data_IF_740180972820
#
_entry.id   IF_740180972820
#
_cell.length_a   1.000
_cell.length_b   1.000
_cell.length_c   1.000
_cell.angle_alpha   90.00
_cell.angle_beta   90.00
_cell.angle_gamma   90.00
#
_symmetry.space_group_name_H-M   'P 1'
#
loop_
_entity.id
_entity.type
_entity.pdbx_description
1 polymer ?
#
# COMPACT_ATOMS: atom_id res chain seq x y z
N UNK A 1 26.77 -10.92 -23.85
CA UNK A 1 26.41 -9.57 -22.62
C UNK A 1 25.45 -9.11 -23.26
N UNK A 2 24.44 -8.76 -22.35
CA UNK A 2 23.07 -8.20 -22.72
C UNK A 2 23.56 -6.42 -23.02
N UNK A 3 23.29 -6.18 -24.06
CA UNK A 3 23.65 -4.46 -24.52
C UNK A 3 22.80 -3.75 -23.68
N UNK A 4 23.67 -2.91 -22.48
CA UNK A 4 23.07 -1.83 -21.71
C UNK A 4 22.49 -0.89 -22.64
N UNK A 5 21.12 -0.72 -22.55
CA UNK A 5 20.98 0.47 -23.63
C UNK A 5 20.62 2.24 -22.39
N UNK A 6 21.01 3.13 -22.75
CA UNK A 6 21.32 3.95 -22.26
C UNK A 6 19.62 5.04 -22.13
N UNK A 7 19.33 5.55 -20.84
CA UNK A 7 18.08 6.07 -21.36
C UNK A 7 18.30 7.55 -20.61
N UNK A 8 18.48 9.06 -21.45
CA UNK A 8 18.83 10.06 -21.01
C UNK A 8 17.17 10.86 -20.26
N UNK A 9 16.91 10.87 -19.37
CA UNK A 9 15.90 11.82 -18.20
C UNK A 9 16.77 12.66 -18.12
N UNK A 10 15.70 13.88 -18.55
CA UNK A 10 16.15 15.52 -18.07
C UNK A 10 15.12 15.78 -17.23
N UNK A 11 15.25 16.37 -15.90
CA UNK A 11 14.91 16.85 -14.68
C UNK A 11 15.91 18.33 -14.84
N UNK A 12 14.67 19.13 -13.50
CA UNK A 12 15.23 20.09 -12.95
C UNK A 12 16.70 20.16 -12.07
N UNK A 13 17.28 20.74 -12.16
CA UNK A 13 18.80 20.96 -11.45
C UNK A 13 18.69 20.20 -10.17
N UNK A 14 17.61 20.72 -9.51
CA UNK A 14 17.67 20.97 -7.45
C UNK A 14 17.11 19.42 -7.60
N UNK A 15 16.04 18.57 -8.00
CA UNK A 15 15.74 17.25 -8.26
C UNK A 15 16.86 16.39 -8.41
N UNK A 16 17.93 17.27 -9.48
CA UNK A 16 18.91 16.11 -9.59
C UNK A 16 19.88 16.00 -8.75
N UNK A 17 20.39 17.23 -7.93
CA UNK A 17 20.95 17.52 -6.47
C UNK A 17 20.51 16.64 -5.49
N UNK A 18 19.32 16.51 -5.14
CA UNK A 18 18.41 16.13 -4.50
C UNK A 18 18.22 14.62 -4.72
N UNK A 19 18.13 14.30 -5.52
CA UNK A 19 18.25 12.73 -5.93
C UNK A 19 19.90 12.16 -5.94
N UNK A 20 20.69 12.87 -5.97
CA UNK A 20 21.96 12.52 -5.74
C UNK A 20 22.72 12.13 -4.57
N UNK A 21 21.84 13.31 -3.70
CA UNK A 21 22.69 13.41 -2.27
C UNK A 21 21.50 12.10 -1.50
N UNK A 22 20.17 12.26 -1.61
CA UNK A 22 19.42 10.99 -1.66
C UNK A 22 20.03 9.57 -1.68
N UNK A 23 20.39 9.35 -2.98
CA UNK A 23 21.05 7.86 -3.45
C UNK A 23 22.60 7.31 -2.44
N UNK A 24 23.40 8.32 -2.61
CA UNK A 24 24.56 8.74 -1.48
C UNK A 24 24.09 8.34 -0.11
N UNK A 25 23.30 9.35 0.65
CA UNK A 25 22.99 8.48 1.87
C UNK A 25 22.40 7.24 2.09
N UNK A 26 21.78 6.85 0.88
CA UNK A 26 21.17 5.26 1.41
C UNK A 26 21.95 4.21 0.70
N UNK A 27 23.12 4.70 0.49
CA UNK A 27 24.22 4.10 0.14
C UNK A 27 23.84 2.92 -1.40
N UNK A 28 22.76 3.23 -2.27
CA UNK A 28 22.33 3.08 -3.31
C UNK A 28 23.06 3.23 -4.90
N UNK A 29 22.82 2.80 -5.65
CA UNK A 29 23.44 3.29 -7.36
C UNK A 29 22.25 4.09 -7.86
N UNK A 30 22.56 4.85 -8.20
CA UNK A 30 21.51 5.88 -9.07
C UNK A 30 20.88 5.10 -9.98
N UNK A 31 21.53 4.33 -10.98
CA UNK A 31 20.56 3.54 -11.50
C UNK A 31 19.96 2.52 -10.81
N UNK A 32 20.02 1.33 -9.58
CA UNK A 32 19.47 1.09 -8.76
C UNK A 32 17.97 1.90 -8.57
N UNK A 33 17.92 2.83 -8.41
CA UNK A 33 17.12 3.74 -7.53
C UNK A 33 16.70 4.27 -8.10
N UNK A 34 16.55 4.26 -9.48
CA UNK A 34 15.73 4.70 -10.86
C UNK A 34 15.07 3.76 -11.58
N UNK A 35 15.49 2.79 -11.43
CA UNK A 35 15.20 1.15 -11.73
C UNK A 35 13.67 1.21 -10.42
N UNK A 36 14.02 1.30 -9.76
CA UNK A 36 13.13 1.02 -8.70
C UNK A 36 12.03 1.99 -9.06
N UNK A 37 12.56 3.33 -9.03
CA UNK A 37 11.28 4.22 -8.90
C UNK A 37 10.33 4.11 -9.97
N UNK A 38 11.08 3.23 -11.34
CA UNK A 38 10.21 3.23 -12.97
C UNK A 38 9.51 2.34 -12.91
N UNK A 39 10.00 1.29 -11.87
CA UNK A 39 9.22 -0.29 -11.74
C UNK A 39 7.73 0.42 -10.56
N UNK A 40 8.53 0.88 -9.60
CA UNK A 40 7.54 1.28 -8.84
C UNK A 40 5.97 2.02 -9.85
N UNK A 41 6.41 3.42 -10.27
CA UNK A 41 5.54 3.68 -11.27
C UNK A 41 4.59 2.97 -12.17
N UNK A 42 5.24 2.49 -13.12
CA UNK A 42 4.86 1.72 -14.17
C UNK A 42 3.25 0.86 -12.63
N UNK A 43 3.73 -0.10 -11.86
CA UNK A 43 3.07 -0.91 -10.84
C UNK A 43 1.91 -0.25 -10.75
N UNK A 44 2.10 0.97 -9.88
CA UNK A 44 1.18 2.24 -9.25
C UNK A 44 0.43 3.19 -10.39
N UNK A 45 0.42 2.52 -11.55
CA UNK A 45 0.11 3.35 -12.67
C UNK A 45 -1.19 2.50 -13.25
N UNK A 46 -0.83 1.41 -13.75
CA UNK A 46 -1.55 0.11 -14.05
C UNK A 46 -0.73 -0.97 -14.05
N UNK A 47 -1.06 -1.64 -13.02
CA UNK A 47 -0.53 -3.05 -12.62
C UNK A 47 -0.89 -3.72 -13.57
N UNK A 48 -1.73 -4.06 -14.20
CA UNK A 48 -2.02 -5.18 -15.52
C UNK A 48 -1.38 -5.15 -16.40
N UNK A 49 -1.11 -3.65 -17.26
CA UNK A 49 -0.27 -3.54 -18.26
C UNK A 49 0.99 -3.80 -17.95
N UNK A 50 1.96 -3.35 -16.57
CA UNK A 50 2.99 -3.61 -16.02
C UNK A 50 3.11 -5.33 -16.09
N UNK A 51 2.53 -5.87 -15.52
CA UNK A 51 2.47 -7.30 -15.91
C UNK A 51 2.49 -7.82 -17.46
N UNK A 52 1.65 -7.41 -17.68
CA UNK A 52 1.70 -7.77 -19.26
C UNK A 52 3.03 -7.49 -20.03
N UNK A 53 3.39 -6.15 -20.16
CA UNK A 53 4.60 -5.22 -20.67
C UNK A 53 6.07 -6.39 -20.04
N UNK A 54 6.25 -6.98 -18.70
CA UNK A 54 6.86 -7.56 -17.96
C UNK A 54 7.02 -8.82 -18.74
N UNK A 55 6.01 -9.68 -18.89
CA UNK A 55 5.63 -10.85 -19.58
C UNK A 55 5.98 -10.69 -21.36
N UNK A 56 5.81 -9.54 -21.80
CA UNK A 56 6.46 -9.37 -23.27
C UNK A 56 7.62 -9.60 -23.32
N UNK A 57 8.75 -8.69 -22.11
CA UNK A 57 9.72 -7.98 -22.48
C UNK A 57 10.89 -9.12 -21.34
N UNK A 58 10.59 -9.59 -20.59
CA UNK A 58 11.25 -10.36 -19.80
C UNK A 58 11.26 -11.76 -20.23
N UNK A 59 10.99 -12.39 -21.28
CA UNK A 59 10.69 -13.50 -21.67
C UNK A 59 11.30 -14.54 -21.31
N UNK A 60 11.67 -15.03 -19.80
CA UNK A 60 12.53 -16.27 -19.49
C UNK A 60 11.37 -16.85 -18.76
N UNK A 61 11.75 -18.53 -18.74
CA UNK A 61 10.84 -19.47 -18.39
C UNK A 61 10.90 -19.42 -16.81
N UNK A 62 11.52 -18.59 -16.48
CA UNK A 62 11.49 -18.28 -14.39
C UNK A 62 10.88 -17.21 -14.55
N UNK A 63 10.46 -16.67 -15.69
CA UNK A 63 9.70 -14.96 -14.82
C UNK A 63 8.08 -15.33 -15.91
N UNK A 64 8.05 -16.66 -16.48
CA UNK A 64 7.09 -17.14 -17.01
C UNK A 64 6.31 -17.92 -15.26
N UNK A 65 7.22 -18.84 -15.01
CA UNK A 65 6.60 -19.60 -13.96
C UNK A 65 6.50 -18.70 -12.63
N UNK A 66 7.17 -17.65 -12.57
CA UNK A 66 6.72 -16.37 -11.77
C UNK A 66 5.75 -15.73 -11.87
N UNK A 67 5.34 -15.33 -12.97
CA UNK A 67 4.19 -14.69 -13.35
C UNK A 67 2.77 -15.60 -13.35
N UNK A 68 2.88 -16.96 -13.51
CA UNK A 68 1.94 -17.93 -13.51
C UNK A 68 1.45 -18.32 -12.02
N UNK A 69 2.95 -18.19 -11.05
CA UNK A 69 2.78 -18.47 -9.68
C UNK A 69 2.05 -17.06 -9.09
N UNK A 70 2.08 -16.21 -9.34
CA UNK A 70 1.70 -15.26 -9.09
C UNK A 70 0.53 -15.23 -9.79
N UNK A 71 0.12 -14.96 -10.80
CA UNK A 71 -1.64 -14.56 -10.74
C UNK A 71 -2.36 -16.35 -10.33
N UNK A 72 -1.88 -17.45 -10.17
CA UNK A 72 -2.53 -18.99 -9.63
C UNK A 72 -2.54 -18.22 -7.70
N UNK A 73 -1.57 -17.34 -7.36
CA UNK A 73 -1.51 -17.07 -5.99
C UNK A 73 -2.46 -15.46 -5.84
N UNK A 74 -2.75 -14.65 -7.07
CA UNK A 74 -3.83 -14.20 -6.99
C UNK A 74 -5.14 -14.44 -6.49
N UNK A 75 -5.29 -15.82 -6.63
CA UNK A 75 -6.76 -16.74 -6.65
C UNK A 75 -7.19 -16.80 -5.26
N UNK A 76 -6.47 -16.62 -4.43
CA UNK A 76 -6.96 -16.77 -2.76
C UNK A 76 -6.32 -16.30 -1.85
N UNK A 77 -5.38 -15.47 -1.88
CA UNK A 77 -5.20 -14.85 -0.26
C UNK A 77 -4.44 -13.14 -0.32
N UNK A 78 -5.02 -11.97 -1.25
CA UNK A 78 -4.60 -10.90 -1.32
C UNK A 78 -5.20 -10.31 0.01
N UNK A 79 -4.08 -10.25 0.92
CA UNK A 79 -4.30 -8.98 2.09
C UNK A 79 -4.10 -7.36 1.64
N UNK A 80 -5.07 -6.46 1.92
CA UNK A 80 -4.97 -4.87 1.88
C UNK A 80 -3.23 -4.60 2.76
N UNK A 81 -2.46 -4.04 2.52
CA UNK A 81 -1.82 -3.27 3.46
C UNK A 81 -1.99 -1.64 3.41
N UNK A 82 -1.57 -1.34 4.33
CA UNK A 82 -0.96 0.10 4.69
C UNK A 82 -0.02 0.53 5.70
N UNK A 83 0.74 1.44 5.34
CA UNK A 83 2.05 1.79 5.94
C UNK A 83 1.41 2.79 6.77
N UNK A 84 0.71 3.17 7.82
CA UNK A 84 0.38 4.27 8.61
C UNK A 84 1.81 5.21 8.94
N UNK A 85 1.78 6.81 8.71
CA UNK A 85 2.22 7.67 8.90
C UNK A 85 2.02 8.90 9.75
N UNK A 86 2.35 9.69 10.28
CA UNK A 86 1.71 11.10 10.88
C UNK A 86 0.57 11.49 9.97
N UNK A 87 -0.15 11.78 10.41
CA UNK A 87 -1.35 12.52 10.14
C UNK A 87 -2.13 14.12 10.76
N UNK A 88 -1.30 14.82 9.57
CA UNK A 88 -1.42 16.17 10.16
C UNK A 88 -3.39 15.99 9.45
N UNK A 89 -4.09 16.65 9.96
CA UNK A 89 -5.50 17.26 9.42
C UNK A 89 -6.29 18.24 10.72
N UNK A 90 -6.34 19.45 10.14
CA UNK A 90 -7.08 20.31 10.77
C UNK A 90 -6.17 21.04 11.99
N UNK A 91 -4.64 21.18 11.49
CA UNK A 91 -3.92 22.18 12.65
C UNK A 91 -3.95 20.86 13.85
N UNK A 92 -4.06 19.68 13.56
CA UNK A 92 -3.68 18.54 14.47
C UNK A 92 -2.45 17.88 14.04
N UNK A 93 -1.50 17.20 14.44
CA UNK A 93 -1.11 16.17 14.25
C UNK A 93 -1.26 14.37 14.92
N UNK A 94 -1.73 13.47 14.34
CA UNK A 94 -2.14 12.83 14.84
C UNK A 94 -0.80 11.25 14.56
N UNK A 95 -0.38 11.07 15.70
CA UNK A 95 0.61 9.59 15.22
C UNK A 95 -0.25 8.20 14.84
N UNK A 96 0.45 7.55 14.09
CA UNK A 96 -0.15 6.66 13.90
C UNK A 96 -0.82 5.31 15.02
N UNK A 97 -0.76 5.63 15.93
CA UNK A 97 -1.61 4.93 16.69
C UNK A 97 -2.80 5.57 17.39
N UNK A 98 -2.53 6.93 17.78
CA UNK A 98 -3.91 7.70 17.98
C UNK A 98 -4.54 7.73 17.12
N UNK A 99 -4.42 7.82 15.15
CA UNK A 99 -5.12 7.41 14.55
C UNK A 99 -5.47 6.49 14.58
N UNK A 100 -4.88 5.24 14.78
CA UNK A 100 -5.82 3.71 14.97
C UNK A 100 -6.97 3.47 16.09
N UNK A 101 -6.43 4.17 17.00
CA UNK A 101 -7.41 4.39 18.43
C UNK A 101 -8.58 5.35 17.82
N UNK A 102 -8.55 6.23 17.41
CA UNK A 102 -10.03 6.77 16.89
C UNK A 102 -11.12 5.76 15.88
N UNK A 103 -9.95 5.11 15.07
CA UNK A 103 -11.21 4.79 14.22
C UNK A 103 -11.86 3.07 14.82
N UNK A 104 -10.70 2.60 16.03
CA UNK A 104 -11.04 1.63 16.58
C UNK A 104 -12.85 2.04 17.56
N UNK A 105 -12.44 3.31 18.23
CA UNK A 105 -13.54 4.34 18.91
C UNK A 105 -14.99 4.09 17.98
N UNK A 106 -14.38 4.77 16.97
CA UNK A 106 -15.51 4.95 16.20
C UNK A 106 -16.44 3.74 15.43
N UNK A 107 -15.46 2.45 15.17
CA UNK A 107 -15.64 1.67 14.62
C UNK A 107 -16.74 0.60 16.12
N UNK A 108 -16.26 0.91 16.88
CA UNK A 108 -16.86 -0.03 18.43
C UNK A 108 -18.44 1.06 18.23
N UNK A 109 -18.23 2.25 18.20
CA UNK A 109 -19.58 3.06 18.70
C UNK A 109 -20.66 2.47 17.25
N UNK A 110 -20.64 2.72 16.55
CA UNK A 110 -21.54 2.68 15.14
C UNK A 110 -21.26 1.13 14.09
N UNK A 111 -20.37 0.29 14.77
CA UNK A 111 -20.02 -1.00 14.08
C UNK A 111 -19.24 -1.04 13.07
N UNK A 112 -19.21 -0.09 12.39
CA UNK A 112 -18.15 0.23 11.00
C UNK A 112 -17.71 1.58 11.20
N UNK A 113 -16.61 1.53 10.06
CA UNK A 113 -16.09 3.00 9.84
C UNK A 113 -15.50 3.18 8.78
N UNK A 114 -15.53 4.68 8.08
CA UNK A 114 -14.71 4.45 6.77
C UNK A 114 -13.69 4.98 7.31
N UNK A 115 -12.40 4.57 6.59
CA UNK A 115 -10.68 4.27 6.72
C UNK A 115 -10.46 5.10 5.54
N UNK A 116 -9.99 6.37 5.21
CA UNK A 116 -9.19 7.05 4.42
C UNK A 116 -7.76 7.01 4.18
N UNK A 117 -7.71 6.58 2.86
CA UNK A 117 -5.87 6.60 2.46
C UNK A 117 -5.90 7.19 1.12
N UNK A 118 -4.58 7.52 0.52
CA UNK A 118 -4.10 7.89 -1.05
C UNK A 118 -2.91 7.56 -1.18
N UNK A 119 -2.98 6.52 -2.34
CA UNK A 119 -1.61 6.91 -2.70
C UNK A 119 -0.76 7.91 -3.29
N UNK A 120 0.46 8.30 -3.68
CA UNK A 120 0.67 9.77 -3.93
C UNK A 120 0.36 10.19 -4.94
N UNK A 121 0.08 9.57 -5.81
CA UNK A 121 -0.46 9.76 -7.49
C UNK A 121 -1.77 9.13 -7.76
N UNK A 122 -2.02 7.98 -7.39
CA UNK A 122 -2.90 7.15 -8.21
C UNK A 122 -4.06 6.45 -6.57
N UNK A 123 -5.16 6.50 -7.11
CA UNK A 123 -6.22 5.40 -6.09
C UNK A 123 -5.91 4.45 -6.95
N UNK A 124 -7.03 2.98 -6.06
CA UNK A 124 -7.11 1.28 -6.21
C UNK A 124 -7.28 1.64 -8.00
N UNK A 125 -6.44 0.39 -8.33
CA UNK A 125 -7.24 0.31 -9.96
C UNK A 125 -8.55 -0.06 -10.13
N UNK A 126 -9.17 -0.02 -10.93
CA UNK A 126 -10.64 -0.21 -10.92
C UNK A 126 -10.96 -1.77 -10.81
N UNK A 127 -10.01 -2.59 -11.69
CA UNK A 127 -10.07 -3.83 -11.53
C UNK A 127 -9.74 -4.20 -10.13
N UNK A 128 -8.72 -4.21 -9.51
CA UNK A 128 -8.96 -4.16 -7.52
C UNK A 128 -9.81 -3.91 -7.39
N UNK A 129 -10.36 -2.50 -7.71
CA UNK A 129 -11.47 -2.11 -6.42
C UNK A 129 -12.71 -3.21 -6.63
N UNK A 130 -13.17 -3.52 -8.47
CA UNK A 130 -13.99 -4.87 -9.01
C UNK A 130 -13.63 -6.05 -8.01
N UNK A 131 -12.39 -6.59 -7.95
CA UNK A 131 -12.05 -7.93 -7.52
C UNK A 131 -12.10 -7.95 -5.78
N UNK A 132 -12.04 -7.04 -5.02
CA UNK A 132 -12.16 -6.79 -3.51
C UNK A 132 -13.71 -6.83 -3.51
N UNK A 133 -14.45 -5.84 -3.70
CA UNK A 133 -15.56 -5.65 -3.87
C UNK A 133 -16.59 -7.01 -4.61
N UNK A 134 -16.19 -7.77 -5.52
CA UNK A 134 -16.79 -9.39 -5.71
C UNK A 134 -16.25 -10.31 -4.72
N UNK A 135 -14.95 -10.25 -4.23
CA UNK A 135 -14.75 -10.95 -2.51
C UNK A 135 -15.93 -11.19 -1.62
N UNK A 136 -15.83 -9.84 -1.43
CA UNK A 136 -16.98 -9.51 -0.47
C UNK A 136 -18.15 -9.73 -0.56
N UNK A 137 -18.68 -9.80 -1.73
CA UNK A 137 -20.06 -9.87 -2.20
C UNK A 137 -20.36 -11.32 -2.31
N UNK A 138 -19.19 -12.42 -2.45
CA UNK A 138 -19.13 -13.96 -2.37
C UNK A 138 -19.12 -14.45 -0.85
N UNK A 139 -18.76 -13.50 0.26
CA UNK A 139 -18.85 -13.58 1.58
C UNK A 139 -17.60 -14.32 1.34
N UNK A 140 -16.27 -13.89 0.96
CA UNK A 140 -15.36 -13.75 1.25
C UNK A 140 -14.59 -13.04 2.26
N UNK A 141 -13.63 -13.12 3.35
CA UNK A 141 -13.24 -12.18 4.56
C UNK A 141 -11.70 -11.59 3.67
N UNK A 142 -12.47 -10.56 3.22
CA UNK A 142 -10.98 -8.76 2.75
C UNK A 142 -10.29 -8.64 4.16
N UNK A 143 -9.37 -8.86 4.01
CA UNK A 143 -8.46 -8.03 5.38
C UNK A 143 -7.64 -6.99 5.32
N UNK A 144 -7.42 -6.02 5.90
CA UNK A 144 -6.53 -5.06 5.62
C UNK A 144 -5.49 -4.98 6.88
N UNK A 145 -4.68 -5.25 6.90
CA UNK A 145 -3.33 -5.34 7.91
C UNK A 145 -2.27 -3.01 8.02
N UNK A 146 -2.21 -2.98 8.74
CA UNK A 146 -1.62 -1.62 8.96
C UNK A 146 -0.35 -1.91 10.06
N UNK A 147 0.40 -1.50 9.26
CA UNK A 147 2.13 -1.08 9.98
C UNK A 147 2.49 0.56 10.37
N UNK A 148 3.31 0.75 10.92
CA UNK A 148 3.99 1.67 11.63
C UNK A 148 5.06 1.93 11.77
N UNK A 149 5.62 3.30 12.21
CA UNK A 149 7.13 3.33 12.78
C UNK A 149 6.78 3.11 14.33
N UNK A 150 5.89 3.93 14.62
CA UNK A 150 5.22 3.83 16.12
C UNK A 150 4.52 3.18 16.15
N UNK A 151 4.20 2.16 16.86
CA UNK A 151 2.75 1.01 17.07
C UNK A 151 2.95 -0.16 18.16
N UNK A 152 1.72 0.30 18.22
CA UNK A 152 1.34 -0.27 20.13
C UNK A 152 2.34 0.12 21.01
N UNK A 153 2.16 1.84 20.87
CA UNK A 153 3.49 2.37 22.04
C UNK A 153 5.01 1.67 21.57
N UNK A 154 5.46 1.31 20.59
CA UNK A 154 6.69 0.97 20.02
C UNK A 154 7.15 1.51 19.34
N UNK A 155 8.45 2.49 19.80
CA UNK A 155 9.26 3.15 18.38
C UNK A 155 9.67 2.66 17.95
N UNK A 156 10.01 2.72 16.02
CA UNK A 156 10.38 2.20 15.33
C UNK A 156 10.28 1.10 15.13
N UNK A 157 8.96 0.68 15.36
CA UNK A 157 8.99 -1.17 15.18
C UNK A 157 8.70 -1.29 13.98
N UNK A 158 8.07 -0.64 12.76
CA UNK A 158 8.05 -1.42 11.42
C UNK A 158 7.79 -2.66 11.05
N UNK A 159 6.48 -2.87 11.80
CA UNK A 159 5.36 -3.53 12.04
C UNK A 159 4.09 -3.36 11.88
N UNK A 160 3.90 -5.12 11.48
CA UNK A 160 1.79 -4.28 11.61
C UNK A 160 1.41 -4.48 13.42
N UNK A 161 0.35 -3.89 13.25
CA UNK A 161 -0.02 -3.71 14.54
C UNK A 161 -1.60 -3.53 14.86
N UNK A 162 -2.04 -2.93 13.56
CA UNK A 162 -3.48 -3.24 13.64
C UNK A 162 -4.44 -3.80 12.76
N UNK A 163 -5.22 -4.33 12.61
CA UNK A 163 -6.12 -5.00 11.39
C UNK A 163 -7.57 -4.86 11.37
N UNK A 164 -8.44 -4.79 10.15
CA UNK A 164 -10.14 -4.67 10.27
C UNK A 164 -10.10 -6.03 9.31
N UNK A 165 -11.93 -5.78 8.89
CA UNK A 165 -12.22 -6.62 8.13
C UNK A 165 -12.83 -5.44 7.37
N UNK A 166 -12.66 -5.75 5.53
CA UNK A 166 -13.18 -4.55 4.38
C UNK A 166 -14.91 -4.96 4.39
N UNK A 167 -15.27 -4.50 4.12
CA UNK A 167 -16.52 -4.66 3.69
C UNK A 167 -17.00 -3.87 2.45
N UNK A 168 -16.19 -2.84 1.77
CA UNK A 168 -16.30 -1.96 0.90
C UNK A 168 -14.94 -1.47 0.24
N UNK A 169 -15.10 -1.49 -1.01
CA UNK A 169 -13.59 -0.45 -1.40
C UNK A 169 -14.65 0.14 -2.68
N UNK A 170 -14.01 1.87 -2.49
CA UNK A 170 -14.42 2.53 -2.88
C UNK A 170 -12.88 3.47 -3.34
N UNK A 171 -12.97 3.78 -4.63
CA UNK A 171 -11.83 4.40 -5.42
C UNK A 171 -11.78 5.32 -6.57
N UNK A 172 -11.27 6.44 -6.36
CA UNK A 172 -11.26 7.18 -7.35
C UNK A 172 -10.09 8.40 -7.89
N UNK A 173 -10.07 8.52 -8.99
CA UNK A 173 -9.00 9.32 -9.83
C UNK A 173 -8.85 10.40 -8.56
N UNK A 174 -9.50 11.38 -8.86
CA UNK A 174 -9.45 12.38 -7.82
C UNK A 174 -9.65 11.97 -6.21
N UNK A 175 -9.49 13.19 -5.42
CA UNK A 175 -9.61 12.81 -3.97
C UNK A 175 -11.24 13.08 -4.21
N UNK A 176 -11.69 12.45 -3.46
CA UNK A 176 -13.24 12.46 -2.99
C UNK A 176 -13.82 12.58 -1.73
N UNK A 177 -14.65 12.99 -1.52
CA UNK A 177 -15.44 13.07 0.07
C UNK A 177 -15.36 11.84 0.44
N UNK A 178 -15.98 11.54 1.69
CA UNK A 178 -16.38 9.85 1.93
C UNK A 178 -17.58 9.57 1.14
N UNK A 179 -18.06 8.69 1.19
CA UNK A 179 -18.89 7.64 0.55
C UNK A 179 -20.09 7.84 1.61
N UNK A 180 -19.79 7.99 2.79
CA UNK A 180 -20.83 8.08 4.04
C UNK A 180 -20.66 9.40 4.88
N UNK A 181 -21.03 10.17 4.55
CA UNK A 181 -20.11 11.71 5.32
C UNK A 181 -20.01 11.87 6.69
N UNK A 182 -20.98 10.84 7.17
CA UNK A 182 -20.42 11.04 9.05
C UNK A 182 -20.53 9.80 9.42
N UNK A 183 -19.71 8.86 9.04
CA UNK A 183 -19.21 7.60 8.87
C UNK A 183 -17.51 7.43 8.83
N UNK A 184 -16.81 8.26 9.34
CA UNK A 184 -15.18 8.62 9.87
C UNK A 184 -15.23 9.38 11.26
N UNK A 185 -14.16 8.62 11.64
CA UNK A 185 -14.48 9.21 13.30
C UNK A 185 -14.25 11.23 13.21
N UNK A 186 -14.67 11.84 14.45
CA UNK A 186 -15.31 13.12 14.43
C UNK A 186 -13.86 13.87 13.72
N UNK A 187 -12.60 13.77 14.10
CA UNK A 187 -11.07 14.55 13.79
C UNK A 187 -11.13 14.29 12.19
N UNK A 188 -11.52 13.81 11.94
CA UNK A 188 -11.28 13.54 10.11
C UNK A 188 -12.53 14.01 9.64
N UNK A 189 -13.61 14.43 9.93
CA UNK A 189 -14.54 14.41 9.17
C UNK A 189 -14.77 16.17 8.01
N UNK A 190 -15.15 15.89 6.87
CA UNK A 190 -14.64 16.18 5.93
C UNK A 190 -13.20 16.48 5.00
N UNK A 191 -12.79 15.46 5.38
CA UNK A 191 -11.65 14.44 4.51
C UNK A 191 -11.81 14.28 3.36
N UNK A 192 -11.00 14.57 2.35
CA UNK A 192 -11.11 13.80 1.12
C UNK A 192 -10.08 13.10 0.23
N UNK A 193 -10.22 12.34 -0.13
CA UNK A 193 -8.53 11.01 -0.62
C UNK A 193 -9.29 10.16 -1.55
N UNK A 194 -8.15 9.66 -1.99
CA UNK A 194 -8.76 8.98 -4.07
C UNK A 194 -9.19 7.24 -2.90
N UNK A 195 -8.69 6.85 -2.06
CA UNK A 195 -9.52 5.40 -1.58
C UNK A 195 -10.19 5.76 -0.58
N UNK A 196 -11.22 4.91 -0.06
CA UNK A 196 -12.31 4.91 1.01
C UNK A 196 -12.37 3.16 1.01
N UNK A 197 -11.96 3.15 2.36
CA UNK A 197 -12.67 1.68 2.59
C UNK A 197 -13.52 1.79 4.16
N UNK A 198 -14.67 0.45 3.64
CA UNK A 198 -15.75 0.57 5.05
C UNK A 198 -14.81 -0.63 5.60
N UNK A 199 -15.02 -0.35 7.15
CA UNK A 199 -14.25 -1.47 7.85
C UNK A 199 -15.05 -1.75 9.02
N UNK A 200 -14.68 -3.12 9.42
CA UNK A 200 -15.33 -3.30 10.68
C UNK A 200 -14.37 -4.22 11.50
N UNK A 201 -14.57 -4.38 12.64
CA UNK A 201 -13.75 -5.32 13.63
C UNK A 201 -12.29 -4.70 14.11
N UNK A 202 -12.45 -3.30 13.55
CA UNK A 202 -11.16 -2.90 13.75
C UNK A 202 -10.37 -3.25 15.01
N UNK A 203 -9.38 -3.32 14.86
CA UNK A 203 -8.22 -3.95 16.37
C UNK A 203 -7.07 -4.03 16.11
N UNK A 204 -6.22 -4.05 17.44
CA UNK A 204 -5.38 -4.59 17.98
C UNK A 204 -4.76 -5.52 17.24
N UNK A 205 -3.52 -5.84 16.06
CA UNK A 205 -3.17 -7.05 15.74
C UNK A 205 -1.85 -7.42 16.52
N UNK A 206 -1.07 -8.12 17.27
CA UNK A 206 -0.28 -8.80 17.89
C UNK A 206 0.10 -10.07 17.21
N UNK A 207 -0.22 -11.13 16.71
CA UNK A 207 0.10 -12.23 16.12
C UNK A 207 0.96 -11.98 14.79
N UNK A 208 0.21 -10.99 13.91
CA UNK A 208 0.84 -11.22 12.77
C UNK A 208 1.98 -10.01 12.17
N UNK A 209 3.12 -10.54 11.99
CA UNK A 209 4.23 -9.10 11.81
C UNK A 209 4.90 -9.62 10.17
N UNK A 210 5.44 -8.40 9.87
CA UNK A 210 5.45 -7.65 8.68
C UNK A 210 6.40 -8.91 8.09
N UNK A 211 7.47 -9.78 8.93
CA UNK A 211 8.35 -10.85 8.77
C UNK A 211 8.15 -12.12 8.13
N UNK A 212 6.16 -11.80 8.53
CA UNK A 212 5.85 -13.38 8.06
C UNK A 212 5.17 -13.12 6.57
N UNK A 213 5.19 -11.87 6.27
CA UNK A 213 4.50 -11.63 4.80
C UNK A 213 5.74 -11.17 3.75
N UNK A 214 5.06 -11.05 2.53
CA UNK A 214 5.79 -10.72 1.43
C UNK A 214 4.59 -9.81 0.54
N UNK A 215 5.46 -8.95 -0.09
CA UNK A 215 4.57 -7.89 -1.36
C UNK A 215 4.04 -8.98 -2.23
N UNK A 216 2.96 -9.16 -3.01
CA UNK A 216 2.04 -10.12 -3.69
C UNK A 216 2.88 -10.31 -5.41
N UNK A 217 3.00 -8.47 -5.37
CA UNK A 217 3.57 -8.21 -6.85
C UNK A 217 5.11 -8.17 -7.12
N UNK A 218 5.68 -8.59 -6.11
CA UNK A 218 6.90 -8.53 -5.92
C UNK A 218 7.71 -9.98 -5.16
N UNK A 219 7.45 -10.14 -4.41
CA UNK A 219 7.48 -11.36 -3.45
C UNK A 219 8.75 -11.17 -2.60
N UNK A 220 8.86 -9.64 -2.61
CA UNK A 220 10.02 -9.00 -1.64
C UNK A 220 9.20 -9.41 -0.38
N UNK A 221 10.18 -9.86 0.81
CA UNK A 221 9.95 -9.32 1.90
C UNK A 221 9.20 -8.17 2.51
N UNK A 222 8.26 -8.47 3.19
CA UNK A 222 6.96 -6.63 3.21
C UNK A 222 8.13 -6.21 4.53
N UNK A 223 9.10 -6.79 5.73
CA UNK A 223 9.20 -6.22 6.83
C UNK A 223 11.01 -5.55 6.29
N UNK A 224 11.56 -5.67 5.03
CA UNK A 224 12.59 -5.51 4.70
C UNK A 224 12.18 -3.84 4.03
N UNK A 225 10.99 -3.95 2.89
CA UNK A 225 10.93 -3.06 1.99
C UNK A 225 10.26 -1.63 3.33
N UNK A 226 9.06 -2.01 4.17
CA UNK A 226 8.89 -1.00 4.96
C UNK A 226 9.83 -0.27 5.75
N UNK A 227 11.01 -0.71 6.33
CA UNK A 227 12.26 -0.49 6.95
C UNK A 227 12.32 0.77 6.78
N UNK A 228 12.87 0.67 4.66
CA UNK A 228 13.72 1.76 4.07
C UNK A 228 12.94 2.51 3.69
N UNK A 229 11.65 2.54 4.05
CA UNK A 229 10.00 3.61 3.70
C UNK A 229 9.49 3.65 2.60
N UNK A 230 9.61 2.57 1.57
CA UNK A 230 9.10 2.74 0.32
C UNK A 230 7.84 2.29 -0.13
N UNK A 231 7.28 1.43 0.78
CA UNK A 231 6.06 0.69 0.37
C UNK A 231 4.36 1.29 1.73
N UNK A 232 3.86 2.11 1.21
CA UNK A 232 2.75 2.96 2.43
C UNK A 232 1.29 2.19 1.84
N UNK A 233 1.42 1.64 0.67
CA UNK A 233 -0.01 1.12 0.12
C UNK A 233 -0.30 0.26 -0.69
N UNK A 234 -0.48 -1.49 -0.87
CA UNK A 234 -0.54 -1.93 -1.39
C UNK A 234 -1.00 -3.65 -1.30
N UNK A 235 -0.43 -4.68 -1.69
CA UNK A 235 -1.12 -5.79 -1.16
C UNK A 235 0.08 -6.97 -0.76
N UNK A 236 -0.39 -8.14 -0.08
CA UNK A 236 0.55 -8.80 0.79
C UNK A 236 0.14 -10.59 0.38
N UNK A 237 0.78 -11.55 1.00
CA UNK A 237 0.33 -12.40 1.25
C UNK A 237 1.22 -13.00 2.26
N UNK A 238 0.82 -14.26 3.12
CA UNK A 238 1.30 -15.01 4.09
C UNK A 238 3.02 -15.59 3.05
N UNK A 239 3.91 -15.50 4.01
CA UNK A 239 5.26 -16.49 2.69
C UNK A 239 4.56 -17.79 3.42
N UNK A 240 4.89 -18.84 2.57
CA UNK A 240 5.13 -20.28 2.13
C UNK A 240 6.09 -20.90 2.70
#
# INVERSE_FOLDING_TARGET
MPRQNFMTISVPDTVQEMFNEFVRIKGVTKAAALTDVLEMYMLASDETLYLDLKKKYLNTEAVKDMIVSQQNQLASEDIIFMKLGQKDFNGKNYTEDKTMQLYISDCAARGYTWFSTQSLFFGMSPDKVKYFNQKIRSGENVTILFAGNTILGEQKANDIGYAAEVEEVCSEKDSVPCPEANAVPSEFLGEERRIWLKLKNVREERNIKASMLKITSSGRDLKDVISVGQFHFGYVSFKR
#
